data_IF_394111357249
#
_entry.id   IF_394111357249
#
_cell.length_a   1.000
_cell.length_b   1.000
_cell.length_c   1.000
_cell.angle_alpha   90.00
_cell.angle_beta   90.00
_cell.angle_gamma   90.00
#
_symmetry.space_group_name_H-M   'P 1'
#
loop_
_entity.id
_entity.type
_entity.pdbx_description
1 polymer ?
#
# COMPACT_ATOMS: atom_id res chain seq x y z
N UNK A 1 14.82 -50.41 26.93
CA UNK A 1 15.10 -49.76 27.81
C UNK A 1 14.20 -48.13 27.29
N UNK A 2 13.27 -47.67 27.38
CA UNK A 2 12.85 -46.43 26.93
C UNK A 2 13.18 -45.19 27.93
N UNK A 3 14.21 -44.11 26.90
CA UNK A 3 14.36 -43.00 27.67
C UNK A 3 13.33 -42.34 28.45
N UNK A 4 13.38 -41.66 29.85
CA UNK A 4 12.32 -40.97 30.26
C UNK A 4 12.55 -39.53 29.47
N UNK A 5 11.58 -38.97 29.09
CA UNK A 5 11.59 -37.77 27.98
C UNK A 5 11.66 -36.66 29.02
N UNK A 6 12.71 -35.56 29.29
CA UNK A 6 12.81 -34.44 30.10
C UNK A 6 11.63 -33.84 30.33
N UNK A 7 11.71 -33.19 31.49
CA UNK A 7 10.62 -32.29 31.71
C UNK A 7 10.77 -30.78 31.17
N UNK A 8 11.97 -30.60 31.10
CA UNK A 8 12.83 -28.92 30.52
C UNK A 8 11.93 -28.78 29.45
N UNK A 9 12.08 -30.10 28.47
CA UNK A 9 11.76 -29.83 26.92
C UNK A 9 10.06 -30.01 26.71
N UNK A 10 9.35 -30.28 27.66
CA UNK A 10 7.60 -30.42 27.41
C UNK A 10 7.32 -28.85 28.08
N UNK A 11 8.02 -28.00 29.30
CA UNK A 11 8.11 -26.35 29.01
C UNK A 11 8.18 -25.88 28.41
N UNK A 12 9.42 -25.71 27.54
CA UNK A 12 9.55 -25.11 26.67
C UNK A 12 8.76 -24.94 25.44
N UNK A 13 8.06 -26.22 25.49
CA UNK A 13 7.22 -26.21 24.34
C UNK A 13 5.69 -25.04 24.69
N UNK A 14 5.50 -25.46 25.69
CA UNK A 14 4.27 -25.00 26.48
C UNK A 14 4.58 -23.27 26.32
N UNK A 15 5.58 -22.68 26.49
CA UNK A 15 6.40 -21.37 26.22
C UNK A 15 6.06 -20.73 25.27
N UNK A 16 6.16 -21.66 23.87
CA UNK A 16 6.56 -21.37 22.72
C UNK A 16 4.78 -20.74 22.12
N UNK A 17 3.75 -21.75 22.87
CA UNK A 17 2.18 -21.73 22.18
C UNK A 17 1.61 -20.57 22.99
N UNK A 18 2.12 -19.77 23.55
CA UNK A 18 1.46 -19.03 24.68
C UNK A 18 2.42 -17.24 24.29
N UNK A 19 2.26 -17.27 23.08
CA UNK A 19 2.40 -15.72 21.98
C UNK A 19 1.22 -15.40 22.16
N UNK A 20 0.94 -14.06 22.69
CA UNK A 20 -0.17 -13.09 22.55
C UNK A 20 -0.22 -12.62 21.18
N UNK A 21 -1.62 -13.43 20.45
CA UNK A 21 -1.79 -12.78 19.76
C UNK A 21 -2.10 -11.26 19.58
N UNK A 22 -1.55 -9.97 19.01
CA UNK A 22 -1.60 -8.74 19.20
C UNK A 22 -2.92 -8.38 18.24
N UNK A 23 -4.34 -9.37 18.39
CA UNK A 23 -4.87 -9.19 17.20
C UNK A 23 -6.72 -8.60 18.16
N UNK A 24 -6.44 -8.45 19.42
CA UNK A 24 -7.43 -7.75 20.18
C UNK A 24 -7.77 -6.29 20.64
N UNK A 25 -7.00 -5.41 19.28
CA UNK A 25 -7.14 -4.01 19.78
C UNK A 25 -8.83 -3.73 19.12
N UNK A 26 -9.62 -3.55 20.29
CA UNK A 26 -11.66 -3.31 19.91
C UNK A 26 -10.97 -1.73 18.75
N UNK A 27 -10.19 -1.26 18.20
CA UNK A 27 -10.33 -0.03 17.38
C UNK A 27 -9.96 0.07 16.23
N UNK A 28 -10.23 -1.13 15.01
CA UNK A 28 -10.41 -0.84 13.82
C UNK A 28 -11.76 -1.27 13.44
N UNK A 29 -13.03 -0.04 13.42
CA UNK A 29 -13.72 -0.35 12.77
C UNK A 29 -13.92 1.16 11.80
N UNK A 30 -13.71 0.64 10.47
CA UNK A 30 -13.71 1.04 9.46
C UNK A 30 -15.26 1.22 9.01
N UNK A 31 -16.30 2.35 9.08
CA UNK A 31 -17.34 2.29 9.02
C UNK A 31 -17.51 2.14 6.97
N UNK A 32 -17.70 1.16 6.45
CA UNK A 32 -17.96 1.63 5.04
C UNK A 32 -19.28 1.44 4.94
N UNK A 33 -20.33 2.75 4.72
CA UNK A 33 -21.63 2.61 3.58
C UNK A 33 -22.27 4.05 4.29
N UNK A 34 -21.94 5.14 3.27
CA UNK A 34 -23.20 6.28 3.37
C UNK A 34 -23.07 7.34 2.18
N UNK A 35 -24.23 6.85 1.03
CA UNK A 35 -24.52 7.86 0.53
C UNK A 35 -23.77 8.51 -0.61
N UNK A 36 -23.60 8.43 -1.71
CA UNK A 36 -23.76 8.55 -3.24
C UNK A 36 -25.58 9.37 -3.40
N UNK A 37 -25.68 9.57 -3.29
CA UNK A 37 -26.46 11.28 -3.75
C UNK A 37 -27.75 12.68 -3.10
N UNK A 38 -26.82 13.55 -2.93
CA UNK A 38 -28.00 15.03 -3.32
C UNK A 38 -27.08 15.58 -3.94
N UNK A 39 -27.67 16.27 -5.16
CA UNK A 39 -27.74 17.26 -5.90
C UNK A 39 -27.24 18.48 -5.51
N UNK A 40 -26.52 19.38 -6.96
CA UNK A 40 -26.81 20.18 -7.14
C UNK A 40 -27.51 21.12 -6.96
N UNK A 41 -26.62 22.64 -6.53
CA UNK A 41 -27.08 24.00 -6.78
C UNK A 41 -25.37 24.65 -6.43
N UNK A 42 -25.23 25.35 -7.65
CA UNK A 42 -24.51 26.52 -7.76
C UNK A 42 -23.96 26.54 -9.18
N UNK A 43 -24.90 26.70 -10.15
CA UNK A 43 -24.77 27.47 -11.78
C UNK A 43 -24.84 28.76 -11.48
N UNK A 44 -24.28 29.41 -11.92
CA UNK A 44 -24.25 31.10 -12.31
C UNK A 44 -24.72 32.57 -11.11
N UNK A 45 -23.22 32.79 -11.00
CA UNK A 45 -22.95 33.91 -11.01
C UNK A 45 -21.23 34.81 -10.61
N UNK A 46 -20.67 34.83 -12.28
CA UNK A 46 -20.13 35.97 -12.02
C UNK A 46 -19.71 35.54 -13.52
N UNK A 47 -20.69 36.39 -14.67
CA UNK A 47 -19.96 37.12 -15.69
C UNK A 47 -19.02 38.13 -15.07
N UNK A 48 -18.34 38.33 -14.95
CA UNK A 48 -17.96 39.60 -14.97
C UNK A 48 -16.73 39.82 -15.92
N UNK A 49 -16.91 39.98 -17.45
CA UNK A 49 -15.56 40.65 -18.26
C UNK A 49 -15.46 41.81 -17.88
N UNK A 50 -14.88 42.16 -17.27
CA UNK A 50 -14.22 43.89 -17.30
C UNK A 50 -12.36 43.56 -17.63
N UNK A 51 -12.07 43.92 -18.64
CA UNK A 51 -10.89 44.39 -19.11
C UNK A 51 -9.96 44.50 -17.76
N UNK A 52 -9.24 43.92 -17.70
CA UNK A 52 -8.09 44.48 -16.72
C UNK A 52 -7.12 45.30 -17.91
N UNK A 53 -7.63 46.80 -18.25
CA UNK A 53 -6.91 48.05 -18.88
C UNK A 53 -5.76 48.29 -18.52
N UNK A 54 -4.74 48.08 -19.32
CA UNK A 54 -3.06 47.68 -19.01
C UNK A 54 -2.65 49.31 -18.02
N UNK A 55 -2.57 48.97 -17.27
CA UNK A 55 -1.53 50.50 -16.27
C UNK A 55 -0.19 50.24 -17.28
N UNK A 56 -0.43 51.70 -18.08
CA UNK A 56 1.04 51.78 -19.01
C UNK A 56 2.12 52.23 -17.62
N UNK A 57 3.02 51.65 -17.70
CA UNK A 57 4.07 51.90 -16.81
C UNK A 57 5.47 52.72 -17.72
N UNK A 58 4.56 54.11 -17.30
CA UNK A 58 5.62 55.39 -17.81
C UNK A 58 6.82 55.26 -17.13
N UNK A 59 8.18 55.41 -17.83
CA UNK A 59 9.15 55.56 -17.19
C UNK A 59 10.02 54.13 -16.65
N UNK A 60 11.14 53.36 -17.25
CA UNK A 60 12.58 54.39 -17.89
C UNK A 60 12.89 52.77 -18.75
N UNK A 61 12.91 53.51 -20.26
CA UNK A 61 14.40 53.31 -21.21
C UNK A 61 14.50 51.67 -21.22
N UNK A 62 14.13 50.81 -21.94
CA UNK A 62 15.50 50.12 -22.12
C UNK A 62 14.46 48.82 -23.35
N UNK A 63 13.80 49.22 -24.88
CA UNK A 63 13.44 48.57 -25.66
C UNK A 63 14.21 47.76 -25.74
N UNK A 64 13.99 46.01 -25.30
CA UNK A 64 14.07 44.77 -26.60
C UNK A 64 13.44 43.80 -25.91
N UNK A 65 12.36 42.56 -26.27
CA UNK A 65 11.48 41.37 -26.80
C UNK A 65 12.96 40.90 -27.50
N UNK A 66 13.76 39.80 -27.23
CA UNK A 66 13.76 38.93 -28.01
C UNK A 66 13.36 37.58 -27.42
N UNK A 67 11.67 37.15 -28.18
CA UNK A 67 11.40 35.87 -28.52
C UNK A 67 11.80 34.39 -26.83
N UNK A 68 10.95 33.54 -27.30
CA UNK A 68 10.36 32.53 -26.68
C UNK A 68 11.61 31.75 -26.12
N UNK A 69 12.65 32.06 -26.80
CA UNK A 69 13.87 31.64 -25.89
C UNK A 69 14.75 32.42 -25.36
N UNK A 70 14.32 33.37 -24.06
CA UNK A 70 15.65 33.59 -22.84
C UNK A 70 15.79 32.26 -22.40
N UNK A 71 16.86 32.10 -22.89
CA UNK A 71 18.49 31.46 -22.41
C UNK A 71 18.78 32.29 -21.39
N UNK A 72 18.89 32.13 -20.05
CA UNK A 72 19.41 32.77 -18.94
C UNK A 72 21.22 33.08 -19.54
N UNK A 73 21.70 34.22 -19.79
CA UNK A 73 22.59 34.22 -20.83
C UNK A 73 24.05 34.30 -20.23
N UNK A 74 23.82 33.74 -18.60
CA UNK A 74 25.08 33.87 -17.08
C UNK A 74 24.55 32.19 -17.29
N UNK A 75 24.53 31.33 -17.39
CA UNK A 75 24.53 29.74 -17.73
C UNK A 75 26.08 29.33 -18.38
N UNK A 76 27.06 28.81 -17.51
CA UNK A 76 28.11 28.71 -18.53
C UNK A 76 27.89 27.18 -19.13
N UNK A 77 28.13 26.77 -20.44
CA UNK A 77 27.87 25.23 -21.37
C UNK A 77 28.23 24.59 -20.41
N UNK A 78 29.06 23.94 -19.22
CA UNK A 78 30.15 23.24 -18.32
C UNK A 78 28.56 22.91 -17.69
N UNK A 79 27.73 24.00 -16.76
CA UNK A 79 26.93 24.15 -15.73
C UNK A 79 25.63 23.33 -16.49
N UNK A 80 25.28 23.82 -17.78
CA UNK A 80 24.36 23.08 -18.47
C UNK A 80 24.69 21.77 -18.98
N UNK A 81 26.14 20.94 -19.30
CA UNK A 81 25.82 19.44 -19.68
C UNK A 81 26.07 19.18 -18.03
N UNK A 82 26.28 19.81 -16.96
CA UNK A 82 26.71 18.92 -15.34
C UNK A 82 24.81 18.80 -15.15
N UNK A 83 23.76 19.95 -15.71
CA UNK A 83 22.81 19.77 -15.36
C UNK A 83 21.81 18.76 -16.49
N UNK A 84 21.99 18.69 -17.55
CA UNK A 84 21.62 17.42 -18.44
C UNK A 84 22.02 15.99 -17.97
N UNK A 85 23.09 15.84 -17.08
CA UNK A 85 23.60 14.38 -16.60
C UNK A 85 23.17 14.73 -15.43
N UNK A 86 22.72 15.30 -14.49
CA UNK A 86 21.80 15.10 -13.63
C UNK A 86 20.46 14.88 -13.82
N UNK A 87 20.06 15.36 -14.74
CA UNK A 87 18.79 15.01 -15.27
C UNK A 87 18.30 13.70 -15.68
N UNK A 88 19.55 12.86 -16.53
CA UNK A 88 19.29 12.14 -16.99
C UNK A 88 19.58 11.09 -15.98
N UNK A 89 20.73 11.05 -14.85
CA UNK A 89 20.42 10.22 -13.65
C UNK A 89 19.34 10.36 -12.75
N UNK A 90 19.04 10.98 -12.75
CA UNK A 90 17.39 11.23 -12.51
C UNK A 90 16.12 10.46 -13.07
N UNK A 91 16.25 10.63 -14.04
CA UNK A 91 15.42 9.49 -15.51
C UNK A 91 15.43 8.35 -14.68
N UNK A 92 16.81 7.70 -14.88
CA UNK A 92 16.75 6.49 -14.95
C UNK A 92 16.72 5.84 -13.61
N UNK A 93 16.75 6.80 -12.22
CA UNK A 93 16.24 6.19 -10.84
C UNK A 93 15.07 6.36 -10.97
N UNK A 94 14.15 7.18 -11.36
CA UNK A 94 12.53 7.38 -11.91
C UNK A 94 12.02 6.49 -12.35
N UNK A 95 12.91 5.63 -13.44
CA UNK A 95 12.53 4.44 -14.19
C UNK A 95 12.64 3.52 -12.98
N UNK A 96 14.19 3.39 -12.73
CA UNK A 96 14.15 2.36 -11.87
C UNK A 96 13.12 1.58 -10.80
N UNK A 97 12.71 3.33 -10.05
CA UNK A 97 12.15 3.24 -8.94
C UNK A 97 10.23 2.64 -9.35
N UNK A 98 10.18 2.99 -10.46
CA UNK A 98 8.71 2.77 -11.25
C UNK A 98 8.45 1.14 -11.36
N UNK A 99 9.47 0.57 -11.81
CA UNK A 99 9.70 -0.76 -12.21
C UNK A 99 9.56 -1.97 -10.74
N UNK A 100 10.14 -0.95 -10.01
CA UNK A 100 10.67 -1.77 -8.29
C UNK A 100 9.21 -1.42 -7.64
N UNK A 101 8.39 -0.63 -7.65
CA UNK A 101 6.90 -0.13 -7.71
C UNK A 101 5.93 -1.14 -8.00
N UNK A 102 5.81 -1.64 -9.38
CA UNK A 102 5.12 -2.10 -9.82
C UNK A 102 5.43 -3.80 -10.16
N UNK A 103 6.92 -4.38 -9.49
CA UNK A 103 6.95 -5.29 -8.81
C UNK A 103 6.39 -5.67 -7.98
N UNK A 104 6.38 -4.86 -6.54
CA UNK A 104 5.69 -4.32 -5.01
C UNK A 104 4.03 -4.52 -5.30
N UNK A 105 3.52 -3.75 -5.99
CA UNK A 105 2.12 -4.02 -6.49
C UNK A 105 2.13 -5.34 -6.87
N UNK A 106 2.56 -6.06 -8.26
CA UNK A 106 2.15 -7.34 -8.53
C UNK A 106 2.19 -8.61 -7.11
N UNK A 107 3.67 -8.09 -6.76
CA UNK A 107 3.36 -8.98 -4.98
C UNK A 107 2.43 -9.59 -3.92
N UNK A 108 2.29 -7.65 -3.58
CA UNK A 108 1.14 -7.92 -2.94
C UNK A 108 -0.13 -8.32 -3.22
N UNK A 109 -0.55 -8.41 -4.69
CA UNK A 109 -1.78 -9.35 -5.34
C UNK A 109 -1.92 -10.38 -5.07
N UNK A 110 -0.80 -11.21 -5.68
CA UNK A 110 -0.25 -12.21 -5.84
C UNK A 110 -0.19 -12.79 -3.95
N UNK A 111 0.09 -11.95 -3.13
CA UNK A 111 0.38 -12.66 -1.66
C UNK A 111 -1.23 -12.36 -1.30
N UNK A 112 -1.99 -11.70 -2.16
CA UNK A 112 -3.22 -11.53 -1.19
C UNK A 112 -4.20 -12.44 -1.87
N UNK A 113 -3.95 -12.77 -3.01
CA UNK A 113 -4.80 -13.99 -3.15
C UNK A 113 -4.37 -15.77 -2.55
N UNK A 114 -2.90 -15.63 -2.83
CA UNK A 114 -2.87 -16.54 -1.99
C UNK A 114 -3.34 -17.04 -0.07
N UNK A 115 -3.08 -15.65 0.44
CA UNK A 115 -3.77 -15.37 1.41
C UNK A 115 -5.06 -16.14 1.43
N UNK A 116 -6.18 -15.86 0.45
CA UNK A 116 -7.19 -15.93 0.78
C UNK A 116 -7.64 -17.32 -0.09
N UNK A 117 -6.70 -18.09 -1.11
CA UNK A 117 -6.77 -19.19 -1.18
C UNK A 117 -7.09 -19.79 0.01
N UNK A 118 -5.80 -20.27 0.72
CA UNK A 118 -5.33 -20.65 2.18
C UNK A 118 -6.34 -20.44 3.24
N UNK A 119 -6.94 -19.14 3.13
CA UNK A 119 -8.50 -18.91 3.82
C UNK A 119 -9.31 -19.94 3.38
N UNK A 120 -9.78 -20.34 2.57
CA UNK A 120 -10.45 -21.55 2.16
C UNK A 120 -10.21 -22.60 2.27
N UNK A 121 -9.11 -23.09 1.80
CA UNK A 121 -8.46 -24.21 2.19
C UNK A 121 -8.47 -24.86 3.31
N UNK A 122 -8.28 -23.71 4.63
CA UNK A 122 -7.78 -23.88 5.63
C UNK A 122 -9.34 -24.09 6.46
N UNK A 123 -10.51 -23.25 6.21
CA UNK A 123 -11.97 -23.87 6.54
C UNK A 123 -12.29 -25.19 6.10
N UNK A 124 -11.80 -25.41 4.68
CA UNK A 124 -12.51 -27.00 4.21
C UNK A 124 -11.72 -27.84 5.17
N UNK A 125 -10.77 -28.16 5.71
CA UNK A 125 -9.72 -29.17 6.20
C UNK A 125 -10.35 -28.83 7.68
N UNK A 126 -10.55 -27.33 8.09
CA UNK A 126 -11.40 -27.41 9.75
C UNK A 126 -12.89 -28.43 9.44
N UNK A 127 -13.59 -27.87 8.59
CA UNK A 127 -15.14 -28.45 8.80
C UNK A 127 -15.11 -30.32 8.53
N UNK A 128 -13.55 -30.73 7.90
CA UNK A 128 -13.74 -32.12 7.26
C UNK A 128 -13.21 -32.42 9.15
N UNK A 129 -11.95 -32.00 9.78
CA UNK A 129 -11.79 -32.34 10.64
C UNK A 129 -13.01 -32.08 11.51
N UNK A 130 -13.89 -30.90 12.05
CA UNK A 130 -14.78 -31.21 13.15
C UNK A 130 -15.83 -32.15 12.82
N UNK A 131 -15.96 -32.76 11.35
CA UNK A 131 -17.22 -33.62 10.96
C UNK A 131 -16.56 -34.49 11.55
N UNK A 132 -15.52 -35.36 11.36
CA UNK A 132 -14.72 -36.47 11.10
C UNK A 132 -14.26 -36.84 13.16
N UNK A 133 -14.58 -35.45 13.59
CA UNK A 133 -14.44 -35.89 15.50
C UNK A 133 -15.73 -36.56 15.85
N UNK A 134 -16.78 -35.95 15.04
CA UNK A 134 -17.95 -36.77 15.54
C UNK A 134 -17.81 -38.57 15.09
N UNK A 135 -17.41 -39.27 14.88
CA UNK A 135 -17.04 -40.60 14.65
C UNK A 135 -16.52 -40.89 15.17
N UNK A 136 -15.74 -40.38 16.53
CA UNK A 136 -14.55 -40.91 17.03
C UNK A 136 -15.44 -41.45 18.67
N UNK A 137 -16.25 -41.30 18.70
CA UNK A 137 -17.14 -41.56 20.30
C UNK A 137 -17.52 -43.03 20.15
N UNK A 138 -17.39 -43.97 19.40
CA UNK A 138 -17.81 -45.30 19.33
C UNK A 138 -16.43 -46.00 19.22
N UNK A 139 -15.82 -46.01 20.03
CA UNK A 139 -14.48 -47.30 20.43
C UNK A 139 -15.24 -47.96 21.82
N UNK A 140 -15.74 -49.22 21.30
CA UNK A 140 -16.68 -50.00 22.75
C UNK A 140 -15.20 -50.01 23.47
N UNK A 141 -15.52 -49.45 24.59
CA UNK A 141 -14.76 -50.11 26.10
C UNK A 141 -14.78 -51.17 26.36
N UNK A 142 -13.90 -52.17 25.99
CA UNK A 142 -14.00 -53.97 26.11
C UNK A 142 -13.31 -53.98 27.61
N UNK A 143 -14.23 -53.78 28.54
CA UNK A 143 -13.94 -54.58 30.12
C UNK A 143 -13.49 -55.98 30.04
N UNK A 144 -11.56 -56.08 30.14
CA UNK A 144 -11.44 -57.12 30.49
C UNK A 144 -11.58 -56.95 31.84
N UNK A 145 -11.68 -58.55 32.55
CA UNK A 145 -12.04 -58.41 33.52
C UNK A 145 -10.93 -59.14 34.42
#
# INVERSE_FOLDING_TARGET
MVRPLDMNEMKMQDDMNSIPLADDDPQVIIQEDGDAAEMSQASDAMVLGRSMDSIPSTFTNGSSSPGPNSLDPDISPDEQEEKARLISQVLELQNTLDDLSQRVDSVKEENLKLRSENQVLGQYIQNLMSASSVFQSTSPKTKNK
#
